data_IF_712688723034
#
_entry.id   IF_712688723034
#
_cell.length_a   1.000
_cell.length_b   1.000
_cell.length_c   1.000
_cell.angle_alpha   90.00
_cell.angle_beta   90.00
_cell.angle_gamma   90.00
#
_symmetry.space_group_name_H-M   'P 1'
#
loop_
_entity.id
_entity.type
_entity.pdbx_description
1 polymer ?
#
# COMPACT_ATOMS: atom_id res chain seq x y z
N UNK A 1 -19.66 42.26 15.05
CA UNK A 1 -18.64 40.98 16.06
C UNK A 1 -18.93 39.51 16.30
N UNK A 2 -19.85 39.19 16.87
CA UNK A 2 -20.31 37.89 16.71
C UNK A 2 -20.12 37.07 15.02
N UNK A 3 -20.40 37.08 14.06
CA UNK A 3 -20.02 36.78 12.93
C UNK A 3 -18.60 36.60 12.37
N UNK A 4 -17.59 37.67 13.06
CA UNK A 4 -16.68 37.46 12.72
C UNK A 4 -15.54 36.13 13.38
N UNK A 5 -16.46 36.19 14.83
CA UNK A 5 -15.62 34.55 15.63
C UNK A 5 -15.88 33.63 14.87
N UNK A 6 -17.18 33.65 14.52
CA UNK A 6 -18.00 32.75 14.48
C UNK A 6 -16.85 31.74 12.46
N UNK A 7 -16.78 32.85 11.92
CA UNK A 7 -15.78 32.68 10.70
C UNK A 7 -14.81 31.93 10.79
N UNK A 8 -14.18 32.84 11.89
CA UNK A 8 -12.56 32.01 12.26
C UNK A 8 -12.81 30.79 12.92
N UNK A 9 -13.93 30.36 13.63
CA UNK A 9 -13.70 29.25 14.19
C UNK A 9 -14.46 27.73 13.31
N UNK A 10 -15.19 28.50 12.06
CA UNK A 10 -15.12 27.52 11.35
C UNK A 10 -13.90 27.37 10.40
N UNK A 11 -13.48 28.02 10.15
CA UNK A 11 -11.97 28.47 9.38
C UNK A 11 -10.70 27.43 10.16
N UNK A 12 -10.87 27.74 11.57
CA UNK A 12 -9.93 26.64 12.06
C UNK A 12 -10.43 25.26 12.23
N UNK A 13 -11.79 25.09 12.07
CA UNK A 13 -12.06 23.41 12.05
C UNK A 13 -12.27 23.17 10.54
N UNK A 14 -12.56 23.85 9.24
CA UNK A 14 -12.25 23.28 7.97
C UNK A 14 -10.20 23.00 7.76
N UNK A 15 -10.32 23.48 8.09
CA UNK A 15 -8.49 23.42 8.35
C UNK A 15 -7.89 22.17 8.68
N UNK A 16 -8.34 21.72 10.13
CA UNK A 16 -7.66 20.74 10.96
C UNK A 16 -8.03 19.56 10.48
N UNK A 17 -9.79 19.73 9.48
CA UNK A 17 -10.47 18.24 9.01
C UNK A 17 -9.55 18.46 7.57
N UNK A 18 -9.50 19.41 6.73
CA UNK A 18 -8.41 18.86 5.71
C UNK A 18 -6.71 18.43 6.00
N UNK A 19 -6.51 18.40 6.67
CA UNK A 19 -5.31 17.91 7.42
C UNK A 19 -5.44 16.72 7.99
N UNK A 20 -6.21 15.64 8.10
CA UNK A 20 -6.90 14.62 8.35
C UNK A 20 -7.45 13.66 7.15
N UNK A 21 -7.96 14.82 6.45
CA UNK A 21 -8.08 14.20 5.13
C UNK A 21 -6.92 13.84 4.15
N UNK A 22 -5.81 14.61 4.52
CA UNK A 22 -4.15 14.75 3.75
C UNK A 22 -3.58 13.96 4.70
N UNK A 23 -3.61 13.47 5.59
CA UNK A 23 -2.96 12.13 6.81
C UNK A 23 -3.70 10.82 6.14
N UNK A 24 -5.01 10.97 5.81
CA UNK A 24 -5.38 9.63 5.86
C UNK A 24 -5.18 9.09 4.40
N UNK A 25 -4.99 10.22 3.37
CA UNK A 25 -5.37 10.06 1.82
C UNK A 25 -3.85 9.66 1.74
N UNK A 26 -2.71 10.04 2.75
CA UNK A 26 -1.35 9.69 2.38
C UNK A 26 -0.51 8.06 2.86
N UNK A 27 -1.67 8.19 3.77
CA UNK A 27 -1.68 6.54 4.19
C UNK A 27 -2.05 5.18 3.58
N UNK A 28 -3.26 6.06 3.11
CA UNK A 28 -3.92 5.12 1.75
C UNK A 28 -2.96 4.70 0.79
N UNK A 29 -2.58 6.33 0.13
CA UNK A 29 -1.57 5.68 -1.06
C UNK A 29 -0.12 5.14 -0.89
N UNK A 30 0.49 4.99 0.34
CA UNK A 30 1.81 4.37 0.49
C UNK A 30 1.20 3.68 0.93
N UNK A 31 -0.06 3.13 1.34
CA UNK A 31 -0.39 1.23 1.45
C UNK A 31 -0.89 0.77 -0.06
N UNK A 32 -1.45 1.57 -0.83
CA UNK A 32 -1.77 1.21 -2.29
C UNK A 32 0.42 0.82 -2.71
N UNK A 33 0.66 1.97 -2.70
CA UNK A 33 2.05 1.96 -3.56
C UNK A 33 3.09 0.54 -3.07
N UNK A 34 2.95 0.49 -1.73
CA UNK A 34 3.42 -0.62 -1.08
C UNK A 34 3.04 -2.39 -1.15
N UNK A 35 1.61 -2.34 -1.55
CA UNK A 35 1.00 -3.33 -2.42
C UNK A 35 1.42 -3.45 -2.98
N UNK A 36 1.72 -3.23 -4.34
CA UNK A 36 2.30 -3.33 -5.71
C UNK A 36 4.20 -3.60 -5.81
N UNK A 37 4.88 -3.48 -4.79
CA UNK A 37 6.08 -3.38 -4.14
C UNK A 37 6.32 -5.29 -3.89
N UNK A 38 5.32 -5.47 -2.87
CA UNK A 38 5.44 -6.62 -1.97
C UNK A 38 5.01 -7.86 -3.22
N UNK A 39 4.09 -7.64 -4.19
CA UNK A 39 3.61 -8.47 -5.36
C UNK A 39 4.53 -8.95 -5.74
N UNK A 40 5.66 -7.82 -6.23
CA UNK A 40 6.43 -8.29 -7.27
C UNK A 40 7.88 -8.38 -6.45
N UNK A 41 7.94 -8.35 -5.29
CA UNK A 41 9.18 -8.89 -4.51
C UNK A 41 8.75 -10.62 -4.45
N UNK A 42 7.44 -10.92 -3.62
CA UNK A 42 7.40 -12.46 -3.97
C UNK A 42 7.39 -12.91 -5.28
N UNK A 43 6.94 -12.68 -6.36
CA UNK A 43 6.78 -13.00 -7.57
C UNK A 43 8.60 -13.51 -7.97
N UNK A 44 9.14 -12.55 -8.08
CA UNK A 44 10.74 -12.52 -7.76
C UNK A 44 11.27 -13.94 -6.85
N UNK A 45 11.49 -13.94 -5.82
CA UNK A 45 11.72 -15.30 -4.77
C UNK A 45 10.87 -16.03 -4.91
N UNK A 46 9.64 -16.32 -5.78
CA UNK A 46 9.39 -17.26 -5.78
C UNK A 46 10.06 -17.83 -7.51
N UNK A 47 10.17 -16.94 -8.18
CA UNK A 47 11.04 -17.61 -9.50
C UNK A 47 12.26 -17.93 -8.93
N UNK A 48 13.22 -17.31 -7.98
CA UNK A 48 14.70 -17.46 -7.58
C UNK A 48 14.41 -18.88 -7.39
N UNK A 49 13.56 -19.28 -6.39
CA UNK A 49 13.02 -20.54 -5.31
C UNK A 49 12.60 -21.74 -6.70
N UNK A 50 11.97 -21.36 -7.44
CA UNK A 50 11.55 -22.45 -8.34
C UNK A 50 12.88 -22.67 -9.48
N UNK A 51 13.57 -21.53 -10.02
CA UNK A 51 14.89 -21.77 -10.74
C UNK A 51 15.93 -22.83 -9.68
N UNK A 52 15.96 -22.66 -8.20
CA UNK A 52 16.50 -22.98 -7.73
C UNK A 52 16.11 -24.92 -6.96
N UNK A 53 15.16 -25.08 -7.41
CA UNK A 53 14.36 -26.22 -7.04
C UNK A 53 14.58 -27.38 -8.24
N UNK A 54 15.27 -28.31 -7.69
CA UNK A 54 15.94 -29.45 -8.38
C UNK A 54 14.91 -29.98 -9.34
N UNK A 55 14.24 -29.84 -10.44
CA UNK A 55 13.22 -30.47 -11.38
C UNK A 55 13.55 -31.82 -11.64
N UNK A 56 12.76 -33.14 -11.59
CA UNK A 56 12.96 -34.56 -11.98
C UNK A 56 13.16 -34.37 -13.42
N UNK A 57 13.01 -35.72 -13.45
CA UNK A 57 14.23 -36.19 -15.00
C UNK A 57 13.00 -35.82 -16.10
N UNK A 58 11.47 -35.72 -15.91
CA UNK A 58 10.70 -35.35 -16.44
C UNK A 58 10.71 -33.78 -17.29
N UNK A 59 10.65 -32.72 -16.29
CA UNK A 59 10.74 -31.44 -16.07
C UNK A 59 9.83 -31.31 -15.18
N UNK A 60 9.18 -31.98 -14.66
CA UNK A 60 8.12 -31.89 -13.41
C UNK A 60 8.90 -31.05 -12.09
N UNK A 61 7.80 -30.26 -11.30
CA UNK A 61 8.22 -30.12 -10.24
C UNK A 61 7.75 -31.09 -8.72
N UNK A 62 8.37 -31.55 -7.70
CA UNK A 62 8.35 -32.14 -6.83
C UNK A 62 7.11 -32.58 -6.31
N UNK A 63 6.05 -31.33 -6.30
CA UNK A 63 4.33 -30.91 -6.46
C UNK A 63 3.23 -31.29 -7.25
N UNK A 64 4.06 -31.59 -8.79
CA UNK A 64 2.87 -31.90 -9.60
C UNK A 64 3.11 -33.18 -10.21
N UNK A 65 3.54 -34.25 -9.09
CA UNK A 65 2.91 -35.74 -9.10
C UNK A 65 1.45 -35.87 -9.60
#
# INVERSE_FOLDING_TARGET
MLLGMTIYSSLKLGMRLIIYIILGGLVLFIRHRNRKKSRREMDEETKKLMARTKKDENGKYPWEN
#
